data_IF_225399433292
#
_entry.id   IF_225399433292
#
_cell.length_a   1.000
_cell.length_b   1.000
_cell.length_c   1.000
_cell.angle_alpha   90.00
_cell.angle_beta   90.00
_cell.angle_gamma   90.00
#
_symmetry.space_group_name_H-M   'P 1'
#
loop_
_entity.id
_entity.type
_entity.pdbx_description
1 polymer ?
#
# COMPACT_ATOMS: atom_id res chain seq x y z
N UNK A 1 -11.44 11.62 -18.51
CA UNK A 1 -10.87 11.60 -17.04
C UNK A 1 -11.67 11.82 -15.55
N UNK A 2 -12.18 9.89 -15.68
CA UNK A 2 -13.36 9.96 -14.31
C UNK A 2 -12.99 9.58 -13.50
N UNK A 3 -12.90 10.56 -11.95
CA UNK A 3 -12.63 10.50 -10.57
C UNK A 3 -13.14 9.30 -10.43
N UNK A 4 -12.30 8.45 -10.03
CA UNK A 4 -13.28 7.12 -9.54
C UNK A 4 -13.12 7.22 -8.28
N UNK A 5 -14.35 7.74 -7.75
CA UNK A 5 -14.55 7.83 -6.43
C UNK A 5 -14.35 6.77 -5.56
N UNK A 6 -13.37 6.33 -4.50
CA UNK A 6 -12.78 5.12 -3.69
C UNK A 6 -14.21 4.77 -2.92
N UNK A 7 -15.14 4.19 -3.52
CA UNK A 7 -15.90 3.16 -3.22
C UNK A 7 -15.51 2.65 -1.53
N UNK A 8 -16.39 3.16 -0.56
CA UNK A 8 -15.31 3.08 0.94
C UNK A 8 -15.06 1.29 0.93
N UNK A 9 -16.17 0.78 0.61
CA UNK A 9 -16.15 -0.72 1.10
C UNK A 9 -15.35 -1.52 -0.42
N UNK A 10 -15.42 -1.06 -1.44
CA UNK A 10 -14.49 -1.32 -2.25
C UNK A 10 -12.45 -1.46 -1.91
N UNK A 11 -12.36 -0.11 -1.30
CA UNK A 11 -11.27 0.17 -0.57
C UNK A 11 -10.72 -0.55 0.67
N UNK A 12 -11.99 -1.27 1.32
CA UNK A 12 -11.26 -1.93 2.34
C UNK A 12 -11.61 -3.65 1.86
N UNK A 13 -12.15 -3.68 1.43
CA UNK A 13 -11.85 -5.37 0.31
C UNK A 13 -10.77 -5.42 -0.13
N UNK A 14 -10.13 -4.64 -0.95
CA UNK A 14 -8.39 -4.66 -1.52
C UNK A 14 -7.56 -4.27 -0.29
N UNK A 15 -7.61 -3.60 0.86
CA UNK A 15 -6.43 -3.54 1.98
C UNK A 15 -7.07 -4.71 2.51
N UNK A 16 -7.78 -5.47 2.76
CA UNK A 16 -8.44 -7.08 3.39
C UNK A 16 -7.35 -7.93 2.52
N UNK A 17 -7.72 -7.78 1.43
CA UNK A 17 -6.31 -8.61 0.18
C UNK A 17 -5.22 -8.58 0.74
N UNK A 18 -4.45 -7.08 0.57
CA UNK A 18 -3.21 -6.61 0.08
C UNK A 18 -2.58 -7.30 2.30
N UNK A 19 -3.45 -6.77 3.47
CA UNK A 19 -3.58 -7.19 4.76
C UNK A 19 -3.29 -9.02 4.37
N UNK A 20 -4.39 -9.29 4.52
CA UNK A 20 -4.81 -10.69 4.66
C UNK A 20 -3.68 -11.97 4.05
N UNK A 21 -3.68 -13.17 4.52
CA UNK A 21 -2.50 -13.92 4.01
C UNK A 21 -2.84 -14.98 3.42
N UNK A 22 -3.95 -14.91 2.26
CA UNK A 22 -4.78 -15.98 1.55
C UNK A 22 -4.54 -16.05 0.34
N UNK A 23 -4.60 -15.06 -0.12
CA UNK A 23 -4.63 -14.52 -1.49
C UNK A 23 -3.74 -14.34 -2.30
N UNK A 24 -3.27 -14.49 -3.74
CA UNK A 24 -2.08 -14.17 -4.58
C UNK A 24 -1.85 -12.66 -4.38
N UNK A 25 -0.87 -11.84 -4.22
CA UNK A 25 -0.84 -10.21 -4.32
C UNK A 25 -1.04 -9.88 -6.16
N UNK A 26 -2.15 -9.25 -6.74
CA UNK A 26 -2.09 -8.68 -7.72
C UNK A 26 -1.46 -7.84 -8.34
N UNK A 27 -1.35 -8.00 -9.12
CA UNK A 27 -0.15 -6.02 -9.89
C UNK A 27 -1.39 -5.05 -9.58
N UNK A 28 -2.68 -5.73 -9.74
CA UNK A 28 -3.48 -4.63 -9.78
C UNK A 28 -3.81 -4.02 -8.28
N UNK A 29 -3.63 -5.06 -6.97
CA UNK A 29 -3.92 -4.39 -5.82
C UNK A 29 -2.71 -3.82 -5.45
N UNK A 30 -1.50 -3.52 -5.70
CA UNK A 30 -0.16 -3.35 -5.88
C UNK A 30 -0.17 -1.79 -6.30
N UNK A 31 -1.29 -1.47 -7.12
CA UNK A 31 -0.84 -0.30 -8.29
C UNK A 31 -2.34 0.16 -7.25
N UNK A 32 -3.48 -0.01 -6.79
CA UNK A 32 -4.40 0.46 -5.90
C UNK A 32 -3.84 0.77 -4.57
N UNK A 33 -3.17 -0.07 -3.69
CA UNK A 33 -2.33 0.30 -2.67
C UNK A 33 -1.43 1.22 -3.17
N UNK A 34 -0.81 1.54 -3.77
CA UNK A 34 0.33 3.00 -4.21
C UNK A 34 -0.20 4.02 -4.49
N UNK A 35 -0.84 3.90 -5.10
CA UNK A 35 -2.27 5.60 -5.38
C UNK A 35 -2.85 5.69 -4.14
N UNK A 36 -3.61 4.73 -2.97
CA UNK A 36 -3.74 4.99 -1.55
C UNK A 36 -3.16 5.55 -1.01
N UNK A 37 -1.65 5.16 -0.61
CA UNK A 37 -1.00 5.69 -0.03
C UNK A 37 -0.38 7.07 -0.81
N UNK A 38 -0.48 7.29 -1.75
CA UNK A 38 -0.14 8.66 -2.38
C UNK A 38 -1.05 9.79 -2.37
N UNK A 39 -2.22 9.23 -2.17
CA UNK A 39 -3.20 10.73 -2.04
C UNK A 39 -3.62 10.50 -0.73
N UNK A 40 -3.32 9.97 0.68
CA UNK A 40 -3.77 9.95 1.59
C UNK A 40 -2.35 10.96 2.18
N UNK A 41 -1.26 10.42 1.88
CA UNK A 41 0.01 11.48 1.43
C UNK A 41 -0.24 13.06 1.00
N UNK A 42 -1.02 13.20 -0.31
CA UNK A 42 -1.46 14.44 -0.73
C UNK A 42 -2.19 15.13 0.15
N UNK A 43 -3.38 14.30 0.76
CA UNK A 43 -4.26 14.90 1.57
C UNK A 43 -4.04 15.35 2.72
N UNK A 44 -2.79 14.85 3.56
CA UNK A 44 -1.62 15.56 4.74
C UNK A 44 -2.62 14.57 5.78
N UNK A 45 -2.87 13.75 5.57
CA UNK A 45 -3.95 12.38 6.86
C UNK A 45 -3.09 12.50 8.22
N UNK A 46 -4.52 13.18 8.86
CA UNK A 46 -4.10 12.70 10.41
C UNK A 46 -3.34 11.97 11.07
N UNK A 47 -3.07 10.78 10.50
CA UNK A 47 -2.58 9.52 11.00
C UNK A 47 -0.82 9.67 10.50
N UNK A 48 -0.49 10.52 9.50
CA UNK A 48 0.77 10.81 8.64
C UNK A 48 1.40 11.92 9.36
N UNK A 49 0.73 12.60 9.70
CA UNK A 49 0.91 14.08 10.67
C UNK A 49 1.49 13.78 12.23
N UNK A 50 1.60 12.44 12.92
CA UNK A 50 1.83 12.09 13.85
C UNK A 50 2.66 10.93 13.97
N UNK A 51 3.40 10.39 12.75
CA UNK A 51 3.93 9.31 12.84
C UNK A 51 6.00 9.94 12.64
N UNK A 52 6.49 8.97 13.66
CA UNK A 52 7.87 9.65 13.54
C UNK A 52 8.86 9.51 12.17
N UNK A 53 9.51 10.72 12.37
CA UNK A 53 10.70 10.44 11.35
C UNK A 53 11.22 9.63 10.73
N UNK A 54 11.84 8.50 11.67
CA UNK A 54 12.30 7.22 11.23
C UNK A 54 11.19 6.45 10.16
N UNK A 55 9.67 6.10 11.17
CA UNK A 55 8.69 5.29 10.62
C UNK A 55 8.37 5.76 8.81
N UNK A 56 8.41 7.29 9.04
CA UNK A 56 8.12 7.78 7.59
C UNK A 56 9.32 7.76 6.89
N UNK A 57 10.50 7.53 7.29
CA UNK A 57 11.34 7.05 5.51
C UNK A 57 11.35 5.45 5.40
N UNK A 58 10.85 4.55 6.34
CA UNK A 58 10.36 3.17 6.19
C UNK A 58 9.59 3.28 5.00
N UNK A 59 8.19 3.56 5.36
CA UNK A 59 6.98 3.69 4.62
C UNK A 59 7.27 4.15 2.95
N UNK A 60 8.18 5.06 3.22
CA UNK A 60 8.99 5.50 2.00
C UNK A 60 9.83 4.99 1.26
N UNK A 61 10.41 4.07 1.74
CA UNK A 61 11.35 3.09 1.20
C UNK A 61 10.60 1.90 0.60
N UNK A 62 9.19 1.49 1.48
CA UNK A 62 8.64 0.74 1.36
C UNK A 62 7.81 0.86 0.11
N UNK A 63 7.25 1.91 -0.21
CA UNK A 63 6.74 2.64 -0.96
C UNK A 63 7.58 2.41 -2.63
N UNK A 64 8.81 3.81 -2.88
CA UNK A 64 10.04 3.45 -3.76
C UNK A 64 10.11 2.15 -4.26
N UNK A 65 10.30 0.73 -2.84
CA UNK A 65 10.73 -0.51 -3.65
C UNK A 65 9.61 -0.78 -4.40
N UNK A 66 8.23 -0.68 -3.88
CA UNK A 66 7.27 -1.26 -4.42
C UNK A 66 6.95 -0.63 -5.59
N UNK A 67 7.07 0.52 -6.04
CA UNK A 67 6.63 1.17 -7.15
C UNK A 67 7.72 0.64 -8.19
N UNK A 68 9.54 0.53 -7.68
CA UNK A 68 10.23 -0.15 -8.92
C UNK A 68 10.36 -1.63 -8.98
N UNK A 69 9.61 -2.34 -7.86
CA UNK A 69 9.42 -3.78 -8.84
C UNK A 69 8.22 -3.69 -9.25
N UNK A 70 7.31 -2.86 -9.57
CA UNK A 70 6.39 -2.55 -10.81
C UNK A 70 6.62 -2.23 -12.26
N UNK A 71 7.90 -1.84 -11.76
CA UNK A 71 8.26 -0.92 -12.83
C UNK A 71 9.67 -2.22 -13.54
N UNK A 72 10.20 -3.14 -13.04
CA UNK A 72 10.94 -3.87 -13.15
C UNK A 72 10.37 -5.60 -13.99
N UNK A 73 9.03 -5.11 -14.65
CA UNK A 73 8.34 -6.35 -15.08
C UNK A 73 8.02 -7.59 -14.28
N UNK A 74 6.73 -8.29 -15.05
CA UNK A 74 6.33 -9.47 -14.28
C UNK A 74 6.31 -10.72 -13.83
N UNK A 75 7.73 -11.02 -14.10
CA UNK A 75 8.87 -11.94 -13.70
C UNK A 75 8.80 -12.23 -12.39
N UNK A 76 8.26 -11.61 -11.84
CA UNK A 76 8.55 -11.24 -10.30
C UNK A 76 7.91 -12.62 -9.50
N UNK A 77 9.07 -13.68 -8.51
CA UNK A 77 8.80 -14.67 -8.73
C UNK A 77 7.62 -14.81 -7.05
N UNK A 78 7.29 -15.60 -6.19
CA UNK A 78 6.63 -15.59 -5.41
C UNK A 78 7.07 -15.18 -4.09
N UNK A 79 8.52 -15.23 -3.82
CA UNK A 79 9.24 -14.38 -2.87
C UNK A 79 9.68 -13.13 -3.43
N UNK A 80 9.40 -12.54 -4.34
CA UNK A 80 9.13 -11.18 -4.57
C UNK A 80 7.75 -10.36 -4.49
N UNK A 81 7.04 -11.28 -4.39
CA UNK A 81 5.16 -10.96 -4.02
C UNK A 81 5.39 -10.61 -2.50
N UNK A 82 5.80 -12.04 -2.19
CA UNK A 82 5.74 -11.78 -0.24
C UNK A 82 6.66 -10.40 0.13
N UNK A 83 7.49 -10.12 -0.23
CA UNK A 83 8.48 -9.03 -0.02
C UNK A 83 7.69 -7.92 -0.46
N UNK A 84 7.13 -7.63 -1.29
CA UNK A 84 6.17 -6.54 -1.64
C UNK A 84 4.99 -6.19 -0.60
N UNK A 85 4.06 -7.35 -0.43
CA UNK A 85 3.13 -7.67 0.45
C UNK A 85 3.69 -6.73 1.87
N UNK A 86 4.45 -7.22 2.21
CA UNK A 86 5.10 -7.17 3.55
C UNK A 86 5.69 -5.53 3.60
N UNK A 87 6.19 -5.01 2.95
CA UNK A 87 6.32 -3.37 2.64
C UNK A 87 4.69 -3.00 2.99
N UNK A 88 3.89 -3.41 1.89
CA UNK A 88 2.71 -2.61 1.78
C UNK A 88 1.91 -2.54 2.99
N UNK A 89 1.89 -3.72 2.99
CA UNK A 89 1.41 -4.14 4.96
C UNK A 89 1.59 -3.24 5.78
N UNK A 90 3.30 -2.88 5.98
CA UNK A 90 3.87 -2.07 6.83
C UNK A 90 3.35 -0.32 6.61
N UNK A 91 3.19 -0.01 5.63
CA UNK A 91 2.52 1.33 5.25
C UNK A 91 1.28 1.68 5.29
N UNK A 92 0.44 0.32 4.85
CA UNK A 92 -1.00 0.67 5.38
C UNK A 92 -1.79 0.91 6.92
N UNK A 93 -0.51 0.42 7.59
CA UNK A 93 -1.31 -0.23 9.06
C UNK A 93 -0.23 1.11 9.83
N UNK A 94 0.92 1.78 9.37
CA UNK A 94 0.98 2.84 10.08
C UNK A 94 0.26 4.00 9.48
N UNK A 95 -0.44 3.83 8.26
CA UNK A 95 -1.54 5.02 7.61
C UNK A 95 -3.33 4.78 8.51
N UNK A 96 -3.57 3.86 9.26
CA UNK A 96 -4.51 3.42 9.82
C UNK A 96 -4.30 2.50 11.26
N UNK A 97 -3.74 3.24 12.16
CA UNK A 97 -3.15 2.46 13.20
C UNK A 97 -4.31 1.93 13.99
N UNK A 98 -5.96 2.33 14.09
CA UNK A 98 -6.43 2.31 15.01
C UNK A 98 -8.04 1.11 14.08
N UNK A 99 -7.46 0.26 13.31
CA UNK A 99 -8.04 -0.68 12.89
C UNK A 99 -8.15 -1.70 13.59
N UNK A 100 -9.69 -2.27 14.40
CA UNK A 100 -9.55 -3.81 14.68
C UNK A 100 -9.46 -4.87 14.22
#
# INVERSE_FOLDING_TARGET
MTGRSLDPGAAERRMSRIVGSGETLSREDVIWALDYIRKKVADGAPALQGLPQPRWLTCFEGFAEASMSLLRSPRSGPLEADRLRRKLREALEALEPDRP
#
